data_IF_978936107435
#
_entry.id   IF_978936107435
#
_cell.length_a   1.000
_cell.length_b   1.000
_cell.length_c   1.000
_cell.angle_alpha   90.00
_cell.angle_beta   90.00
_cell.angle_gamma   90.00
#
_symmetry.space_group_name_H-M   'P 1'
#
loop_
_entity.id
_entity.type
_entity.pdbx_description
1 polymer ?
#
# COMPACT_ATOMS: atom_id res chain seq x y z
N UNK A 1 -7.04 59.25 -6.46
CA UNK A 1 -8.13 60.35 -7.13
C UNK A 1 -9.49 59.27 -7.02
N UNK A 2 -10.29 59.50 -6.30
CA UNK A 2 -11.66 59.08 -6.92
C UNK A 2 -12.11 57.38 -6.87
N UNK A 3 -12.52 56.60 -5.89
CA UNK A 3 -14.19 56.72 -4.96
C UNK A 3 -15.13 56.77 -6.14
N UNK A 4 -16.08 55.87 -6.21
CA UNK A 4 -17.31 55.73 -5.63
C UNK A 4 -17.95 54.53 -6.02
N UNK A 5 -18.35 53.77 -5.81
CA UNK A 5 -19.59 54.15 -4.94
C UNK A 5 -21.09 53.11 -5.25
N UNK A 6 -21.64 51.61 -4.84
CA UNK A 6 -22.91 51.43 -4.54
C UNK A 6 -23.77 51.18 -5.63
N UNK A 7 -25.13 50.48 -5.83
CA UNK A 7 -26.30 49.91 -4.85
C UNK A 7 -27.12 48.87 -5.54
N UNK A 8 -27.06 48.09 -4.87
CA UNK A 8 -28.37 47.54 -3.48
C UNK A 8 -29.80 47.56 -4.62
N UNK A 9 -30.22 46.80 -5.18
CA UNK A 9 -31.92 46.36 -4.99
C UNK A 9 -32.47 44.63 -5.12
N UNK A 10 -33.02 45.12 -3.87
CA UNK A 10 -33.86 43.79 -3.29
C UNK A 10 -35.81 44.35 -3.48
N UNK A 11 -36.46 43.43 -3.97
CA UNK A 11 -37.48 42.76 -4.48
C UNK A 11 -38.04 42.15 -4.20
N UNK A 12 -38.93 41.83 -2.46
CA UNK A 12 -39.98 41.37 -1.84
C UNK A 12 -41.26 41.47 -2.94
N UNK A 13 -41.79 40.02 -3.15
CA UNK A 13 -43.28 39.77 -3.25
C UNK A 13 -43.45 38.95 -2.70
N UNK A 14 -44.44 39.07 -1.59
CA UNK A 14 -45.22 37.79 -0.59
C UNK A 14 -46.60 37.81 -1.22
N UNK A 15 -47.31 36.47 -0.96
CA UNK A 15 -48.77 36.73 -0.82
C UNK A 15 -49.25 35.27 -0.03
N UNK A 16 -49.90 35.83 0.79
CA UNK A 16 -50.52 34.65 1.42
C UNK A 16 -51.77 33.92 1.04
N UNK A 17 -51.99 32.83 1.57
CA UNK A 17 -52.94 32.28 2.26
C UNK A 17 -53.25 31.20 3.86
N UNK A 18 -53.99 31.20 4.15
CA UNK A 18 -54.06 30.64 6.03
C UNK A 18 -55.23 29.94 5.94
N UNK A 19 -54.97 28.93 6.56
CA UNK A 19 -55.67 28.53 7.46
C UNK A 19 -55.60 26.95 7.86
N UNK A 20 -55.63 26.70 9.09
CA UNK A 20 -55.93 24.98 9.87
C UNK A 20 -54.68 24.64 10.51
N UNK A 21 -55.05 25.31 12.22
CA UNK A 21 -54.70 24.86 13.46
C UNK A 21 -54.79 23.46 13.67
N UNK A 22 -53.98 22.36 14.02
CA UNK A 22 -54.19 21.44 14.93
C UNK A 22 -52.68 21.07 15.40
N UNK A 23 -52.64 21.26 16.88
CA UNK A 23 -51.95 21.12 17.75
C UNK A 23 -51.30 19.31 18.03
N UNK A 24 -49.41 19.38 18.30
CA UNK A 24 -49.78 17.91 18.87
C UNK A 24 -47.97 18.37 18.93
N UNK A 25 -47.15 17.88 20.55
CA UNK A 25 -46.02 18.37 20.82
C UNK A 25 -46.11 16.58 20.45
N UNK A 26 -44.09 17.36 19.47
CA UNK A 26 -43.05 15.79 19.30
C UNK A 26 -42.12 16.52 18.70
N UNK A 27 -40.84 16.08 20.08
CA UNK A 27 -39.51 16.17 19.93
C UNK A 27 -38.88 16.51 18.70
N UNK A 28 -37.75 17.16 18.66
CA UNK A 28 -36.64 17.65 17.33
C UNK A 28 -35.60 16.55 17.70
N UNK A 29 -35.63 15.75 16.22
CA UNK A 29 -35.17 14.71 15.88
C UNK A 29 -34.13 14.96 14.62
N UNK A 30 -32.63 15.67 15.34
CA UNK A 30 -31.77 16.04 14.16
C UNK A 30 -31.77 14.70 13.27
N UNK A 31 -31.85 15.00 12.01
CA UNK A 31 -31.34 13.82 11.06
C UNK A 31 -29.82 12.96 11.27
N UNK A 32 -29.88 12.21 11.93
CA UNK A 32 -28.31 11.18 11.72
C UNK A 32 -27.83 11.23 10.52
N UNK A 33 -27.03 11.52 10.42
CA UNK A 33 -26.47 10.98 9.12
C UNK A 33 -26.28 9.22 9.12
N UNK A 34 -27.08 8.46 8.60
CA UNK A 34 -26.55 7.32 8.13
C UNK A 34 -25.28 7.15 7.48
N UNK A 35 -24.02 6.70 8.35
CA UNK A 35 -23.05 6.24 7.73
C UNK A 35 -23.35 4.65 7.06
N UNK A 36 -23.31 4.90 5.24
CA UNK A 36 -23.27 3.47 4.51
C UNK A 36 -22.46 2.61 5.17
N UNK A 37 -21.94 1.90 6.05
CA UNK A 37 -21.66 0.64 6.28
C UNK A 37 -21.47 0.03 4.90
N UNK A 38 -19.94 -0.07 3.88
CA UNK A 38 -19.76 -0.68 2.75
C UNK A 38 -19.84 -2.10 3.13
N UNK A 39 -21.03 -3.09 3.09
CA UNK A 39 -21.17 -4.57 3.12
C UNK A 39 -19.68 -4.91 2.55
N UNK A 40 -19.21 -5.34 3.17
CA UNK A 40 -17.87 -6.48 3.31
C UNK A 40 -18.49 -7.37 1.64
N UNK A 41 -18.08 -7.52 0.50
CA UNK A 41 -18.17 -8.50 -0.55
C UNK A 41 -17.76 -9.59 0.05
N UNK A 42 -18.94 -10.42 0.43
CA UNK A 42 -18.72 -11.95 1.40
C UNK A 42 -18.51 -13.14 -0.22
N UNK A 43 -17.27 -13.47 0.02
CA UNK A 43 -16.90 -14.38 -1.06
C UNK A 43 -18.08 -15.79 -1.62
N UNK A 44 -18.24 -15.55 -2.68
CA UNK A 44 -19.45 -16.50 -3.18
C UNK A 44 -18.57 -17.69 -3.15
N UNK A 45 -19.81 -18.22 -2.14
CA UNK A 45 -19.89 -19.77 -1.65
C UNK A 45 -18.96 -20.52 -3.16
N UNK A 46 -18.82 -20.53 -4.15
CA UNK A 46 -18.37 -21.37 -5.47
C UNK A 46 -17.03 -20.67 -6.45
N UNK A 47 -16.35 -19.31 -5.71
CA UNK A 47 -15.43 -18.77 -6.21
C UNK A 47 -14.33 -19.35 -6.39
N UNK A 48 -13.88 -19.95 -7.09
CA UNK A 48 -11.96 -20.56 -7.42
C UNK A 48 -10.84 -19.34 -6.39
N UNK A 49 -10.18 -20.16 -6.42
CA UNK A 49 -9.08 -19.44 -5.79
C UNK A 49 -8.10 -18.92 -6.98
N UNK A 50 -7.91 -18.00 -6.67
CA UNK A 50 -6.86 -16.88 -7.76
C UNK A 50 -5.28 -18.00 -7.69
N UNK A 51 -5.03 -18.07 -9.00
CA UNK A 51 -3.30 -18.60 -9.27
C UNK A 51 -1.99 -17.59 -9.68
N UNK A 52 -1.35 -18.03 -9.63
CA UNK A 52 -0.71 -17.46 -10.04
C UNK A 52 0.72 -16.80 -8.57
N UNK A 53 1.79 -16.27 -8.85
CA UNK A 53 2.89 -16.05 -7.99
C UNK A 53 2.45 -14.86 -7.84
N UNK A 54 3.02 -14.19 -7.18
CA UNK A 54 2.98 -13.14 -6.29
C UNK A 54 4.17 -11.72 -7.24
N UNK A 55 3.44 -10.63 -7.78
CA UNK A 55 3.67 -9.86 -8.48
C UNK A 55 3.55 -10.32 -10.13
N UNK A 56 2.80 -11.75 -9.86
CA UNK A 56 2.59 -11.88 -11.75
C UNK A 56 1.16 -11.26 -12.42
N UNK A 57 1.62 -10.50 -13.61
CA UNK A 57 0.21 -10.17 -14.34
C UNK A 57 0.02 -10.91 -15.73
N UNK A 58 -0.78 -11.17 -15.72
CA UNK A 58 -1.55 -11.40 -17.61
C UNK A 58 -1.80 -10.44 -17.90
N UNK A 59 -1.26 -10.16 -19.07
CA UNK A 59 -1.81 -9.07 -20.26
C UNK A 59 -2.52 -10.07 -21.32
N UNK A 60 -3.66 -9.74 -21.66
CA UNK A 60 -4.33 -10.03 -22.60
C UNK A 60 -4.40 -8.83 -23.73
N UNK A 61 -3.63 -9.15 -24.71
CA UNK A 61 -3.77 -8.28 -26.01
C UNK A 61 -4.40 -8.63 -27.38
N UNK A 62 -4.70 -8.02 -27.96
CA UNK A 62 -5.12 -8.25 -29.89
C UNK A 62 -3.86 -8.32 -30.56
N UNK A 63 -3.94 -9.31 -31.86
CA UNK A 63 -2.79 -9.41 -32.41
C UNK A 63 -1.87 -7.78 -32.88
N UNK A 64 -2.92 -7.34 -33.19
CA UNK A 64 -2.97 -6.10 -33.49
C UNK A 64 -1.87 -5.07 -32.59
N UNK A 65 -1.73 -5.14 -31.24
CA UNK A 65 -1.20 -4.47 -30.38
C UNK A 65 0.22 -4.59 -30.26
N UNK A 66 0.65 -5.70 -30.43
CA UNK A 66 1.69 -6.23 -31.27
C UNK A 66 2.87 -5.48 -32.29
N UNK A 67 1.72 -5.42 -33.09
CA UNK A 67 2.18 -4.72 -34.49
C UNK A 67 2.64 -2.91 -34.38
N UNK A 68 1.71 -2.49 -33.51
CA UNK A 68 2.02 -1.37 -33.02
C UNK A 68 2.05 -0.55 -31.99
N UNK A 69 3.14 -1.66 -31.16
CA UNK A 69 3.67 -1.34 -30.26
C UNK A 69 2.84 -1.04 -28.79
N UNK A 70 2.23 -1.48 -28.68
CA UNK A 70 0.81 -0.53 -27.70
C UNK A 70 1.45 -1.51 -26.89
N UNK A 71 1.24 -3.15 -26.61
CA UNK A 71 2.02 -4.28 -25.79
C UNK A 71 3.33 -3.64 -25.25
N UNK A 72 4.55 -3.30 -26.12
CA UNK A 72 5.39 -3.48 -25.34
C UNK A 72 5.82 -2.25 -24.45
N UNK A 73 4.54 -0.66 -24.73
CA UNK A 73 4.70 0.25 -23.85
C UNK A 73 3.89 -0.58 -22.74
N UNK A 74 3.31 -1.31 -22.50
CA UNK A 74 2.34 -1.76 -21.61
C UNK A 74 3.80 -2.29 -20.88
N UNK A 75 4.05 -3.06 -21.28
CA UNK A 75 4.68 -4.19 -20.83
C UNK A 75 6.37 -3.23 -20.49
N UNK A 76 6.74 -2.61 -20.61
CA UNK A 76 7.87 -1.72 -20.70
C UNK A 76 6.94 -0.88 -18.99
N UNK A 77 6.38 -0.40 -19.22
CA UNK A 77 5.63 -0.32 -17.55
C UNK A 77 6.01 -0.73 -16.74
N UNK A 78 5.27 -2.01 -17.07
CA UNK A 78 4.78 -2.95 -15.73
C UNK A 78 6.26 -3.64 -15.40
N UNK A 79 7.21 -3.54 -15.91
CA UNK A 79 8.95 -4.42 -16.15
C UNK A 79 10.04 -3.38 -15.50
N UNK A 80 9.39 -2.11 -15.37
CA UNK A 80 10.58 -0.99 -14.58
C UNK A 80 10.77 -1.65 -13.44
N UNK A 81 12.11 -0.97 -13.24
CA UNK A 81 12.85 -1.34 -11.76
C UNK A 81 11.75 -0.65 -10.58
N UNK A 82 11.77 -1.57 -9.85
CA UNK A 82 11.72 -1.52 -8.48
C UNK A 82 12.43 -0.44 -7.65
N UNK A 83 12.33 1.10 -7.36
CA UNK A 83 13.44 1.75 -7.12
C UNK A 83 13.62 1.10 -5.90
N UNK A 84 14.90 1.15 -4.95
CA UNK A 84 15.35 0.82 -3.44
C UNK A 84 15.63 -0.42 -3.47
N UNK A 85 16.16 -1.20 -4.56
CA UNK A 85 16.31 -2.22 -4.31
C UNK A 85 18.27 -2.26 -4.46
N UNK A 86 18.91 -3.33 -4.44
CA UNK A 86 20.38 -3.59 -4.48
C UNK A 86 20.57 -3.84 -5.95
N UNK A 87 19.66 -4.40 -6.64
CA UNK A 87 19.56 -4.76 -8.36
C UNK A 87 18.61 -4.97 -8.75
N UNK A 88 18.41 -4.54 -9.97
CA UNK A 88 17.77 -4.33 -10.70
C UNK A 88 16.68 -5.58 -10.62
N UNK A 89 15.55 -5.40 -10.22
CA UNK A 89 14.29 -6.24 -10.40
C UNK A 89 13.11 -5.80 -11.01
N UNK A 90 12.14 -6.58 -12.05
CA UNK A 90 11.14 -5.90 -12.30
C UNK A 90 9.79 -5.29 -11.26
N UNK A 91 9.19 -4.95 -11.78
CA UNK A 91 7.94 -4.53 -10.96
C UNK A 91 6.70 -5.36 -10.67
N UNK A 92 7.09 -6.10 -12.19
CA UNK A 92 5.90 -7.25 -12.07
C UNK A 92 6.59 -8.18 -13.21
N UNK A 93 6.33 -9.60 -13.06
CA UNK A 93 6.50 -11.02 -13.79
C UNK A 93 5.30 -10.81 -14.84
N UNK A 94 5.55 -10.44 -15.72
CA UNK A 94 4.81 -10.22 -16.90
C UNK A 94 4.05 -11.38 -17.89
N UNK A 95 2.87 -12.40 -17.92
CA UNK A 95 3.19 -13.23 -18.77
C UNK A 95 2.16 -12.34 -19.87
N UNK A 96 1.70 -12.77 -21.06
CA UNK A 96 1.37 -12.60 -21.97
C UNK A 96 0.16 -13.49 -22.85
N UNK A 97 -0.74 -13.15 -23.14
CA UNK A 97 -1.93 -14.47 -24.13
C UNK A 97 -2.56 -13.22 -24.76
N UNK A 98 -2.80 -13.53 -26.37
CA UNK A 98 -3.74 -13.10 -27.08
C UNK A 98 -5.47 -13.60 -27.17
N UNK A 99 -5.84 -12.25 -26.82
CA UNK A 99 -7.42 -12.23 -26.70
C UNK A 99 -8.21 -13.86 -27.06
N UNK A 100 -8.15 -14.49 -28.06
CA UNK A 100 -8.63 -15.90 -28.89
C UNK A 100 -8.05 -16.85 -27.69
N UNK A 101 -6.72 -17.26 -27.09
CA UNK A 101 -5.89 -17.90 -26.49
C UNK A 101 -6.72 -17.56 -24.44
N UNK A 102 -7.28 -16.43 -24.38
CA UNK A 102 -7.36 -16.10 -23.24
C UNK A 102 -8.65 -16.87 -22.66
N UNK A 103 -8.06 -18.61 -22.36
CA UNK A 103 -9.09 -19.69 -21.88
C UNK A 103 -9.51 -19.41 -20.09
N UNK A 104 -10.34 -20.41 -20.20
CA UNK A 104 -11.09 -20.42 -18.77
C UNK A 104 -9.92 -20.69 -17.66
N UNK A 105 -8.63 -21.28 -17.50
CA UNK A 105 -7.52 -21.38 -17.34
C UNK A 105 -6.99 -20.18 -16.40
N UNK A 106 -6.73 -19.09 -17.09
CA UNK A 106 -5.67 -18.00 -17.60
C UNK A 106 -7.31 -17.04 -17.34
N UNK A 107 -7.62 -17.68 -16.62
CA UNK A 107 -9.21 -16.78 -15.87
C UNK A 107 -9.25 -16.60 -14.68
N UNK A 108 -8.21 -18.04 -14.20
CA UNK A 108 -8.25 -17.67 -12.62
C UNK A 108 -6.50 -17.13 -12.21
N UNK A 109 -5.80 -16.42 -13.17
CA UNK A 109 -4.73 -15.60 -12.82
C UNK A 109 -5.32 -14.22 -12.20
N UNK A 110 -3.93 -13.78 -10.76
CA UNK A 110 -5.04 -12.98 -9.85
C UNK A 110 -5.01 -11.29 -10.65
N UNK A 111 -4.02 -11.56 -11.41
CA UNK A 111 -3.76 -9.80 -11.61
C UNK A 111 -3.95 -10.12 -13.12
N UNK A 112 -5.21 -9.18 -13.86
CA UNK A 112 -5.40 -9.46 -15.24
C UNK A 112 -5.32 -8.04 -15.66
N UNK A 113 -5.19 -7.81 -17.22
CA UNK A 113 -5.09 -6.67 -17.32
C UNK A 113 -5.55 -6.70 -18.84
N UNK A 114 -6.63 -6.56 -19.22
CA UNK A 114 -7.30 -6.48 -21.08
C UNK A 114 -7.02 -5.11 -21.99
N UNK A 115 -5.90 -5.28 -22.81
CA UNK A 115 -6.05 -4.26 -23.63
C UNK A 115 -7.43 -4.57 -24.45
N UNK A 116 -8.18 -2.77 -24.58
CA UNK A 116 -9.17 -2.67 -25.72
C UNK A 116 -9.14 -1.56 -26.78
N UNK A 117 -8.43 -2.07 -27.35
CA UNK A 117 -7.74 -0.48 -28.72
C UNK A 117 -9.01 -0.62 -29.74
N UNK A 118 -9.72 0.04 -29.50
CA UNK A 118 -11.07 0.13 -30.97
C UNK A 118 -11.78 1.75 -31.02
N UNK A 119 -11.37 2.46 -31.91
CA UNK A 119 -12.10 3.56 -32.40
C UNK A 119 -13.44 3.64 -32.52
N UNK A 120 -14.14 2.39 -32.92
CA UNK A 120 -15.22 2.39 -33.16
C UNK A 120 -16.27 2.11 -31.90
N UNK A 121 -15.62 1.79 -30.86
CA UNK A 121 -16.22 1.44 -29.41
C UNK A 121 -15.86 2.37 -28.23
N UNK A 122 -14.37 3.21 -28.52
CA UNK A 122 -13.63 4.23 -27.50
C UNK A 122 -13.26 5.59 -28.05
N UNK A 123 -14.42 6.73 -27.40
CA UNK A 123 -13.35 7.73 -27.97
C UNK A 123 -12.45 8.38 -26.56
N UNK A 124 -12.42 8.08 -25.62
CA UNK A 124 -10.95 8.45 -24.87
C UNK A 124 -10.66 7.59 -23.93
N UNK A 125 -9.02 7.43 -23.92
CA UNK A 125 -8.39 6.71 -22.75
C UNK A 125 -8.98 6.18 -21.38
N UNK A 126 -9.16 5.25 -20.90
CA UNK A 126 -10.02 4.70 -19.22
C UNK A 126 -9.22 3.86 -18.94
N UNK A 127 -9.00 3.59 -18.01
CA UNK A 127 -8.79 2.50 -16.59
C UNK A 127 -10.65 1.88 -16.18
N UNK A 128 -10.35 1.35 -16.38
CA UNK A 128 -11.79 0.23 -15.65
C UNK A 128 -11.43 -1.22 -14.79
N UNK A 129 -11.20 -0.90 -13.56
CA UNK A 129 -11.25 -2.86 -12.67
C UNK A 129 -12.39 -2.90 -12.84
N UNK A 130 -12.29 -4.37 -12.21
CA UNK A 130 -13.59 -5.26 -10.92
C UNK A 130 -12.52 -6.31 -10.89
N UNK A 131 -13.14 -6.34 -9.50
CA UNK A 131 -12.76 -7.14 -8.40
C UNK A 131 -13.50 -8.81 -8.55
N UNK A 132 -12.52 -9.90 -8.67
CA UNK A 132 -13.08 -11.31 -8.30
C UNK A 132 -14.03 -11.52 -9.17
N UNK A 133 -13.71 -11.19 -10.42
CA UNK A 133 -14.43 -11.44 -11.57
C UNK A 133 -14.99 -13.26 -12.27
N UNK A 134 -13.86 -13.51 -11.84
CA UNK A 134 -13.61 -15.42 -12.03
C UNK A 134 -13.42 -16.17 -11.06
N UNK A 135 -11.76 -15.87 -10.08
CA UNK A 135 -11.30 -16.35 -9.05
C UNK A 135 -11.48 -15.32 -7.71
N UNK A 136 -11.53 -15.44 -6.44
CA UNK A 136 -10.88 -14.84 -5.45
C UNK A 136 -9.61 -15.03 -4.84
N UNK A 137 -8.64 -14.21 -4.64
CA UNK A 137 -9.02 -12.59 -4.65
C UNK A 137 -8.32 -12.76 -5.93
N UNK A 138 -9.00 -11.29 -7.14
CA UNK A 138 -8.36 -11.59 -8.47
C UNK A 138 -9.21 -9.92 -8.57
N UNK A 139 -8.07 -9.21 -9.52
CA UNK A 139 -8.18 -7.99 -9.96
C UNK A 139 -8.07 -8.32 -11.63
N UNK A 140 -8.98 -7.56 -12.64
CA UNK A 140 -9.13 -7.67 -13.88
C UNK A 140 -9.57 -5.92 -14.24
N UNK A 141 -8.15 -5.13 -14.56
CA UNK A 141 -8.63 -4.05 -15.55
C UNK A 141 -8.73 -3.96 -16.87
N UNK A 142 -9.47 -3.01 -17.62
CA UNK A 142 -9.65 -2.94 -18.33
C UNK A 142 -8.61 -1.57 -18.91
N UNK A 143 -7.95 -1.60 -19.82
CA UNK A 143 -7.34 -0.28 -20.14
C UNK A 143 -7.95 0.19 -21.84
N UNK A 144 -8.79 1.04 -22.07
CA UNK A 144 -9.49 1.00 -23.44
C UNK A 144 -8.46 2.40 -23.77
N UNK A 145 -8.78 2.49 -25.36
CA UNK A 145 -8.00 3.29 -25.89
C UNK A 145 -8.71 3.75 -27.47
N UNK A 146 -9.07 4.46 -28.14
CA UNK A 146 -9.40 4.95 -29.62
C UNK A 146 -8.54 4.10 -30.29
N UNK A 147 -6.97 4.33 -30.12
CA UNK A 147 -6.23 3.91 -30.86
C UNK A 147 -4.76 3.19 -30.64
N UNK A 148 -4.06 3.09 -30.95
CA UNK A 148 -2.79 2.97 -30.22
C UNK A 148 -1.64 3.65 -29.78
N UNK A 149 -1.66 5.00 -30.85
CA UNK A 149 -0.71 6.07 -30.10
C UNK A 149 -1.71 6.50 -28.96
N UNK A 150 -2.46 6.82 -28.60
CA UNK A 150 -3.16 7.59 -27.47
C UNK A 150 -3.13 6.33 -26.58
N UNK A 151 -3.17 5.09 -26.60
CA UNK A 151 -3.09 3.98 -25.93
C UNK A 151 -1.46 4.32 -25.02
N UNK A 152 -0.39 4.20 -26.26
CA UNK A 152 0.98 4.20 -25.71
C UNK A 152 1.15 5.66 -24.96
N UNK A 153 0.41 6.58 -24.97
CA UNK A 153 0.91 7.82 -24.48
C UNK A 153 0.18 7.58 -22.91
N UNK A 154 -1.26 7.51 -23.20
CA UNK A 154 -1.99 7.25 -21.81
C UNK A 154 -1.35 6.36 -21.08
N UNK A 155 -0.55 5.27 -21.25
CA UNK A 155 -0.15 4.21 -20.31
C UNK A 155 1.23 4.89 -19.76
N UNK A 156 1.79 5.23 -20.76
CA UNK A 156 3.36 6.05 -20.26
C UNK A 156 2.88 7.47 -19.05
N UNK A 157 2.00 8.31 -19.46
CA UNK A 157 1.22 9.20 -18.77
C UNK A 157 0.78 8.55 -17.44
N UNK A 158 0.09 7.74 -17.19
CA UNK A 158 0.02 7.29 -15.88
C UNK A 158 0.60 5.80 -15.34
N UNK A 159 2.42 5.91 -15.61
CA UNK A 159 2.93 4.44 -15.43
C UNK A 159 2.81 4.63 -13.58
N UNK A 160 3.19 5.59 -12.92
CA UNK A 160 2.86 5.36 -11.58
C UNK A 160 1.63 5.06 -10.69
N UNK A 161 0.31 5.42 -11.72
CA UNK A 161 -0.46 4.65 -11.55
C UNK A 161 -0.99 3.27 -11.25
N UNK A 162 -0.39 2.98 -12.80
CA UNK A 162 -0.94 1.54 -13.00
C UNK A 162 0.22 0.51 -11.72
N UNK A 163 1.77 1.02 -11.96
CA UNK A 163 2.43 0.43 -10.74
C UNK A 163 2.10 0.14 -9.59
N UNK A 164 1.70 1.19 -9.15
CA UNK A 164 0.83 1.40 -7.53
C UNK A 164 -0.18 0.55 -7.30
N UNK A 165 -1.08 0.65 -8.42
CA UNK A 165 -2.42 -0.01 -8.66
C UNK A 165 -2.30 -1.23 -8.16
N UNK A 166 -1.55 -2.25 -8.78
CA UNK A 166 -0.97 -3.57 -8.79
C UNK A 166 -0.40 -3.84 -7.57
N UNK A 167 0.59 -2.80 -7.27
CA UNK A 167 1.63 -3.05 -5.72
C UNK A 167 0.70 -3.49 -4.88
N UNK A 168 -0.23 -2.25 -4.82
CA UNK A 168 -1.63 -1.92 -3.72
C UNK A 168 -2.48 -3.16 -3.27
N UNK A 169 -2.25 -4.19 -4.55
CA UNK A 169 -3.82 -4.66 -4.75
C UNK A 169 -2.09 -6.41 -4.34
N UNK A 170 -1.32 -6.56 -4.70
CA UNK A 170 -0.88 -7.47 -3.88
C UNK A 170 -0.16 -7.12 -2.20
N UNK A 171 0.03 -5.79 -2.08
CA UNK A 171 0.09 -5.42 -0.54
C UNK A 171 -0.99 -5.99 0.22
N UNK A 172 -2.17 -5.87 -0.23
CA UNK A 172 -3.45 -6.09 0.65
C UNK A 172 -3.99 -7.86 0.20
N UNK A 173 -3.37 -8.25 -0.53
CA UNK A 173 -3.58 -9.48 -0.26
C UNK A 173 -2.08 -10.43 0.70
N UNK A 174 -1.67 -10.00 0.22
CA UNK A 174 -0.27 -10.36 1.51
C UNK A 174 -0.89 -10.04 2.88
N UNK A 175 -0.93 -8.57 3.13
CA UNK A 175 -1.64 -8.30 4.43
C UNK A 175 -2.96 -9.52 4.82
N UNK A 176 -3.88 -9.24 4.17
CA UNK A 176 -5.39 -10.53 4.39
C UNK A 176 -4.63 -12.13 4.92
N UNK A 177 -3.46 -12.38 4.11
CA UNK A 177 -3.21 -13.43 4.37
C UNK A 177 -2.58 -13.22 5.72
N UNK A 178 -1.50 -13.01 5.86
CA UNK A 178 -1.09 -12.52 7.52
C UNK A 178 -1.78 -12.84 8.16
N UNK A 179 -3.41 -11.82 8.44
CA UNK A 179 -4.29 -12.45 9.16
C UNK A 179 -4.33 -13.23 9.57
N UNK A 180 -4.39 -14.19 8.51
CA UNK A 180 -5.05 -15.70 8.77
C UNK A 180 -3.53 -16.35 9.27
N UNK A 181 -2.75 -16.13 9.01
CA UNK A 181 -1.20 -17.05 9.16
C UNK A 181 -0.09 -15.78 9.96
N UNK A 182 -0.31 -15.27 11.13
CA UNK A 182 0.44 -14.43 11.44
C UNK A 182 1.33 -15.00 12.44
N UNK A 183 2.09 -14.00 12.99
CA UNK A 183 3.55 -14.92 14.04
C UNK A 183 3.00 -14.87 15.51
N UNK A 184 2.66 -15.51 16.49
CA UNK A 184 1.74 -15.15 17.72
C UNK A 184 2.73 -14.48 18.91
N UNK A 185 4.41 -15.29 18.37
CA UNK A 185 5.22 -14.65 19.22
C UNK A 185 5.35 -13.07 19.14
N UNK A 186 5.66 -12.52 18.09
CA UNK A 186 6.19 -11.46 17.17
C UNK A 186 4.69 -9.97 17.94
N UNK A 187 3.33 -10.56 17.53
CA UNK A 187 2.38 -9.90 18.08
C UNK A 187 2.12 -9.94 19.85
N UNK A 188 2.34 -10.83 20.37
CA UNK A 188 2.53 -10.99 21.96
C UNK A 188 3.70 -9.94 22.40
N UNK A 189 4.96 -10.53 21.73
CA UNK A 189 5.90 -9.21 22.76
C UNK A 189 5.60 -7.75 21.84
N UNK A 190 4.80 -7.08 20.37
CA UNK A 190 4.89 -5.87 20.14
C UNK A 190 3.99 -5.35 20.90
N UNK A 191 2.91 -6.15 21.31
CA UNK A 191 1.78 -5.53 22.17
C UNK A 191 2.46 -5.03 23.54
N UNK A 192 2.86 -6.27 23.86
CA UNK A 192 3.59 -5.85 25.45
C UNK A 192 4.90 -5.08 25.55
N UNK A 193 5.31 -4.68 24.95
CA UNK A 193 6.34 -3.20 24.87
C UNK A 193 5.95 -2.26 23.94
N UNK A 194 5.17 -2.21 23.39
CA UNK A 194 4.34 -0.55 22.67
C UNK A 194 2.66 -1.07 22.67
N UNK A 195 2.44 -1.77 23.18
CA UNK A 195 0.69 -1.76 23.11
C UNK A 195 0.14 -1.65 21.73
N UNK A 196 0.95 -2.55 21.09
CA UNK A 196 0.54 -1.95 18.94
C UNK A 196 -0.02 -3.30 18.79
N UNK A 197 -0.93 -3.15 17.95
CA UNK A 197 -0.78 -5.08 17.31
C UNK A 197 -0.19 -4.77 16.01
N UNK A 198 -0.22 -6.10 15.46
CA UNK A 198 0.72 -6.19 13.76
C UNK A 198 1.08 -7.65 13.36
N UNK A 199 0.65 -7.77 12.91
CA UNK A 199 0.24 -9.42 11.57
C UNK A 199 1.62 -9.31 11.20
N UNK A 200 2.60 -10.14 11.92
CA UNK A 200 4.04 -10.09 10.73
C UNK A 200 4.15 -11.92 9.85
N UNK A 201 4.87 -11.68 9.54
CA UNK A 201 5.68 -12.49 9.04
C UNK A 201 5.68 -14.08 9.90
N UNK A 202 5.02 -15.30 9.53
CA UNK A 202 5.08 -16.64 10.60
C UNK A 202 6.60 -17.48 10.14
N UNK A 203 7.02 -17.18 9.62
CA UNK A 203 8.38 -17.48 9.78
C UNK A 203 9.83 -17.07 10.73
N UNK A 204 9.28 -15.29 11.42
CA UNK A 204 10.35 -15.19 11.96
C UNK A 204 10.36 -15.58 13.40
N UNK A 205 11.41 -15.93 13.83
CA UNK A 205 11.54 -16.99 15.31
C UNK A 205 12.58 -16.72 15.66
N UNK A 206 13.48 -15.90 15.37
CA UNK A 206 14.79 -15.47 16.43
C UNK A 206 14.67 -14.02 17.00
N UNK A 207 14.43 -13.78 17.96
CA UNK A 207 14.38 -12.59 18.66
C UNK A 207 15.72 -11.97 19.34
N UNK A 208 15.43 -10.71 19.12
CA UNK A 208 16.09 -9.52 20.06
C UNK A 208 15.51 -8.38 20.79
N UNK A 209 15.80 -8.34 22.24
CA UNK A 209 15.03 -6.99 22.69
C UNK A 209 16.37 -6.09 23.78
N UNK A 210 15.40 -5.26 22.83
CA UNK A 210 16.61 -3.90 23.28
C UNK A 210 15.75 -2.14 24.27
N UNK A 211 16.39 -1.68 24.68
CA UNK A 211 15.36 -0.28 24.97
C UNK A 211 14.31 0.33 23.63
N UNK A 212 13.06 0.03 24.00
CA UNK A 212 12.24 0.42 23.30
C UNK A 212 12.33 -0.04 21.90
N UNK A 213 12.86 -1.19 21.52
CA UNK A 213 13.44 -1.78 20.34
C UNK A 213 13.33 -3.82 20.55
N UNK A 214 12.51 -3.80 19.43
CA UNK A 214 12.80 -5.54 19.28
C UNK A 214 13.37 -5.88 18.17
N UNK A 215 13.34 -6.55 17.72
CA UNK A 215 14.34 -7.54 16.36
C UNK A 215 14.20 -9.06 16.08
N UNK A 216 13.11 -9.24 14.80
CA UNK A 216 12.85 -10.22 14.69
C UNK A 216 13.38 -11.11 13.57
N UNK A 217 14.03 -12.41 13.34
CA UNK A 217 14.40 -12.52 11.85
C UNK A 217 14.08 -14.22 11.60
N UNK A 218 14.08 -14.68 10.22
CA UNK A 218 14.11 -15.78 9.82
C UNK A 218 15.38 -16.57 10.17
N UNK A 219 16.73 -15.58 10.45
CA UNK A 219 17.84 -15.93 10.96
C UNK A 219 18.27 -17.41 9.98
N UNK A 220 18.16 -16.93 8.56
CA UNK A 220 18.51 -17.68 7.42
C UNK A 220 19.86 -16.91 7.07
N UNK A 221 20.81 -18.00 6.35
CA UNK A 221 22.39 -17.53 6.19
C UNK A 221 22.15 -16.92 4.69
N UNK A 222 21.21 -17.25 3.68
CA UNK A 222 21.04 -16.63 2.29
C UNK A 222 20.07 -15.92 1.61
N UNK A 223 18.81 -15.94 2.82
CA UNK A 223 17.83 -15.37 2.84
C UNK A 223 17.05 -15.01 4.39
N UNK A 224 18.05 -14.01 4.63
CA UNK A 224 16.93 -13.28 5.73
C UNK A 224 16.06 -12.45 5.94
N UNK A 225 15.28 -12.39 6.02
CA UNK A 225 14.26 -11.72 6.98
C UNK A 225 14.00 -10.98 7.81
N UNK A 226 14.06 -9.94 7.95
CA UNK A 226 14.06 -9.08 9.37
C UNK A 226 12.89 -8.48 9.54
N UNK A 227 12.21 -7.96 10.76
CA UNK A 227 11.03 -7.20 11.42
C UNK A 227 12.03 -6.10 12.01
N UNK A 228 11.97 -5.03 12.38
CA UNK A 228 12.18 -4.33 13.58
C UNK A 228 11.31 -3.43 13.82
N UNK A 229 11.21 -3.16 15.45
CA UNK A 229 10.26 -2.52 15.81
C UNK A 229 11.00 -1.50 16.99
N UNK A 230 10.67 0.19 16.79
CA UNK A 230 11.27 0.71 17.78
C UNK A 230 10.10 1.76 17.72
N UNK A 231 10.67 2.78 19.01
CA UNK A 231 9.54 4.07 19.48
C UNK A 231 10.52 5.22 19.75
N UNK A 232 10.39 6.34 19.82
CA UNK A 232 10.80 7.73 20.45
C UNK A 232 9.92 8.98 20.58
N UNK A 233 10.32 9.64 21.24
CA UNK A 233 9.38 10.44 21.97
C UNK A 233 9.24 11.35 20.58
N UNK A 234 7.92 12.11 20.05
CA UNK A 234 7.28 12.88 19.24
C UNK A 234 7.39 14.26 19.54
N UNK A 235 8.11 15.03 19.00
CA UNK A 235 7.98 16.31 19.73
C UNK A 235 7.43 17.03 18.54
N UNK A 236 7.92 17.08 17.22
CA UNK A 236 6.99 18.41 16.17
C UNK A 236 6.92 17.35 14.67
N UNK A 237 6.17 18.12 13.82
CA UNK A 237 6.38 17.70 12.34
C UNK A 237 8.13 17.85 11.94
N UNK A 238 9.18 18.03 12.34
CA UNK A 238 10.71 18.10 12.30
C UNK A 238 11.15 16.67 12.05
N UNK A 239 10.44 15.62 13.05
CA UNK A 239 10.52 14.60 13.07
C UNK A 239 10.26 14.22 11.63
N UNK A 240 9.74 14.23 11.01
CA UNK A 240 9.35 13.21 9.45
C UNK A 240 10.20 14.17 8.43
N UNK A 241 11.25 15.07 8.74
CA UNK A 241 12.41 15.70 7.94
C UNK A 241 13.40 14.03 7.23
N UNK A 242 14.12 14.16 6.53
CA UNK A 242 14.55 13.30 5.88
C UNK A 242 16.00 13.11 6.70
N UNK A 243 16.67 14.35 7.00
CA UNK A 243 17.86 14.09 8.01
C UNK A 243 17.88 13.53 9.03
N UNK A 244 16.27 14.18 10.00
CA UNK A 244 16.21 13.84 11.30
C UNK A 244 15.68 11.96 11.34
N UNK A 245 15.06 11.66 9.98
CA UNK A 245 14.73 10.04 10.31
C UNK A 245 16.01 9.53 10.05
N UNK A 246 16.96 9.90 8.94
CA UNK A 246 18.73 9.13 8.71
C UNK A 246 18.82 9.04 9.94
N UNK A 247 19.31 10.16 10.93
CA UNK A 247 19.99 10.14 11.78
C UNK A 247 19.39 9.51 13.15
N UNK A 248 18.43 9.01 13.51
CA UNK A 248 17.11 8.50 14.25
C UNK A 248 17.17 7.15 13.78
N UNK A 249 17.08 6.70 13.07
CA UNK A 249 17.50 5.37 12.29
C UNK A 249 18.76 4.82 12.60
N UNK A 250 20.12 5.54 12.47
CA UNK A 250 20.96 5.13 12.16
C UNK A 250 21.43 5.01 13.52
N UNK A 251 21.04 5.86 14.67
CA UNK A 251 21.61 6.18 16.22
C UNK A 251 20.58 4.57 16.66
N UNK A 252 19.24 4.38 16.42
CA UNK A 252 18.81 2.82 16.36
C UNK A 252 19.64 2.04 16.37
N UNK A 253 19.55 2.05 14.87
CA UNK A 253 20.65 0.58 14.27
C UNK A 253 21.80 0.58 15.10
N UNK A 254 22.49 1.20 14.91
CA UNK A 254 23.97 1.21 15.90
C UNK A 254 23.93 0.41 17.22
N UNK A 255 22.87 0.94 18.17
CA UNK A 255 22.91 0.42 19.27
C UNK A 255 22.36 -1.05 19.35
N UNK A 256 21.62 -1.45 17.96
CA UNK A 256 20.71 -2.67 18.35
C UNK A 256 21.17 -3.55 17.28
N UNK A 257 21.69 -3.55 16.10
CA UNK A 257 22.01 -3.90 15.14
C UNK A 257 23.68 -3.83 14.64
N UNK A 258 24.27 -4.42 15.62
CA UNK A 258 25.75 -5.02 15.23
C UNK A 258 26.38 -5.81 13.95
N UNK A 259 27.63 -5.21 13.45
CA UNK A 259 27.73 -6.24 12.53
C UNK A 259 28.89 -7.18 13.36
N UNK A 260 29.48 -8.14 12.56
CA UNK A 260 30.01 -9.23 12.71
C UNK A 260 31.63 -8.88 13.51
N UNK A 261 31.89 -7.69 13.76
CA UNK A 261 32.83 -7.35 14.41
C UNK A 261 32.60 -6.28 15.50
N UNK A 262 33.84 -6.29 16.47
CA UNK A 262 33.38 -4.51 16.83
C UNK A 262 33.62 -3.60 16.22
N UNK A 263 32.78 -2.59 16.72
CA UNK A 263 32.93 -1.11 15.76
C UNK A 263 31.91 -1.02 14.56
N UNK A 264 31.46 -2.51 14.08
CA UNK A 264 30.56 -2.38 12.76
C UNK A 264 28.65 -2.38 13.41
N UNK A 265 28.69 -1.91 12.18
CA UNK A 265 27.00 -1.67 12.90
C UNK A 265 26.32 -1.39 11.35
N UNK A 266 25.04 -1.28 11.81
CA UNK A 266 23.90 -1.33 10.41
C UNK A 266 23.95 0.63 10.02
N UNK A 267 23.84 0.90 8.91
CA UNK A 267 23.43 2.37 8.76
C UNK A 267 22.74 2.23 7.73
N UNK A 268 22.54 3.45 7.24
CA UNK A 268 21.72 4.10 6.24
C UNK A 268 22.28 4.61 5.08
N UNK A 269 22.43 4.16 3.55
CA UNK A 269 23.15 3.88 2.71
C UNK A 269 22.47 5.94 2.28
N UNK A 270 23.28 6.31 1.09
CA UNK A 270 22.72 7.78 0.85
C UNK A 270 21.83 7.73 -0.16
N UNK A 271 21.28 6.79 -1.01
CA UNK A 271 19.91 6.16 -1.71
C UNK A 271 18.42 5.70 -0.70
N UNK A 272 17.73 6.94 -0.24
CA UNK A 272 16.71 7.14 0.38
C UNK A 272 15.53 7.66 -0.58
N UNK A 273 14.29 6.85 -0.39
CA UNK A 273 12.82 7.83 -0.43
C UNK A 273 12.25 7.87 0.75
N UNK A 274 11.49 8.80 0.15
CA UNK A 274 10.46 9.07 1.39
C UNK A 274 9.06 9.71 0.34
N UNK A 275 8.05 8.98 1.35
CA UNK A 275 7.04 9.36 0.74
C UNK A 275 6.06 9.23 2.05
N UNK A 276 4.80 10.51 1.19
CA UNK A 276 4.05 10.56 2.46
C UNK A 276 2.76 9.42 2.43
N UNK A 277 2.33 8.88 3.10
CA UNK A 277 1.23 7.84 2.97
C UNK A 277 -0.13 7.58 3.89
N UNK A 278 -1.19 7.15 3.83
CA UNK A 278 -1.86 7.07 4.98
C UNK A 278 -2.08 5.54 5.21
N UNK A 279 -1.98 4.86 6.03
CA UNK A 279 -2.30 4.19 7.20
C UNK A 279 -3.52 3.34 8.36
N UNK A 280 -4.26 3.28 7.65
CA UNK A 280 -5.83 3.26 8.90
C UNK A 280 -6.77 4.53 8.98
N UNK A 281 -6.44 5.12 8.08
CA UNK A 281 -6.55 6.58 7.65
C UNK A 281 -6.32 7.89 8.45
N UNK A 282 -4.72 7.26 8.70
CA UNK A 282 -3.99 8.44 9.51
C UNK A 282 -2.64 8.09 9.01
N UNK A 283 -2.24 9.45 9.26
CA UNK A 283 -0.80 10.13 8.25
C UNK A 283 0.30 8.80 8.73
N UNK A 284 1.05 8.15 7.60
CA UNK A 284 2.30 7.92 8.00
C UNK A 284 3.17 7.85 6.93
N UNK A 285 4.42 7.78 7.42
CA UNK A 285 5.66 8.46 6.61
C UNK A 285 6.31 7.20 6.28
N UNK A 286 6.44 6.53 4.89
CA UNK A 286 6.95 5.53 4.54
C UNK A 286 7.93 5.64 3.77
N UNK A 287 9.36 5.08 3.78
CA UNK A 287 10.14 5.38 3.48
C UNK A 287 11.53 4.00 3.31
N UNK A 288 11.70 4.02 1.69
CA UNK A 288 12.31 3.48 1.17
C UNK A 288 13.95 3.57 0.89
N UNK A 289 14.81 2.06 1.12
CA UNK A 289 16.05 2.47 0.93
C UNK A 289 17.18 1.28 0.88
N UNK A 290 18.75 1.75 1.16
CA UNK A 290 19.68 0.48 1.19
C UNK A 290 20.37 0.63 2.66
N UNK A 291 20.47 -0.35 3.08
CA UNK A 291 21.21 -0.63 4.30
C UNK A 291 22.10 -1.04 4.08
N UNK A 292 23.44 -0.72 4.86
CA UNK A 292 24.74 -1.61 5.22
C UNK A 292 25.46 -1.37 6.73
N UNK A 293 26.37 -2.50 6.15
CA UNK A 293 26.76 -3.08 7.83
C UNK A 293 28.39 -1.64 7.35
N UNK A 294 28.91 -0.70 8.96
CA UNK A 294 29.71 -0.31 8.63
C UNK A 294 31.20 -1.08 8.44
N UNK A 295 31.99 -0.76 7.48
CA UNK A 295 33.25 -1.48 7.26
C UNK A 295 33.34 -2.78 6.74
N UNK A 296 31.67 -3.51 6.47
CA UNK A 296 31.71 -4.66 6.32
C UNK A 296 31.17 -5.05 4.21
N UNK A 297 31.17 -6.06 3.82
CA UNK A 297 30.53 -5.48 3.00
C UNK A 297 29.18 -6.72 3.05
N UNK A 298 27.87 -5.85 3.62
CA UNK A 298 26.64 -7.14 3.80
C UNK A 298 25.95 -5.70 3.84
N UNK A 299 24.75 -5.53 3.30
CA UNK A 299 23.88 -4.93 2.80
C UNK A 299 22.91 -4.96 2.21
N UNK A 300 21.31 -4.66 2.12
CA UNK A 300 20.35 -4.78 0.92
C UNK A 300 19.22 -3.42 1.40
N UNK A 301 18.01 -4.34 0.78
CA UNK A 301 17.08 -3.06 0.90
C UNK A 301 16.33 -2.91 2.32
N UNK A 302 15.79 -1.65 2.44
CA UNK A 302 14.74 -1.37 3.69
C UNK A 302 13.31 -1.08 3.39
N UNK A 303 12.28 -1.18 4.05
CA UNK A 303 11.43 -0.59 3.81
C UNK A 303 10.85 0.27 5.84
N UNK A 304 10.19 1.22 5.96
CA UNK A 304 9.95 1.47 6.74
C UNK A 304 8.83 2.18 6.93
N UNK A 305 8.07 2.12 7.56
CA UNK A 305 6.36 2.84 8.14
C UNK A 305 6.59 3.54 9.51
N UNK A 306 6.48 5.27 9.56
CA UNK A 306 6.79 5.78 10.83
C UNK A 306 5.22 6.35 11.16
N UNK A 307 4.90 6.29 12.04
CA UNK A 307 3.85 7.11 12.85
C UNK A 307 3.12 7.53 14.00
N UNK A 308 2.77 8.50 14.30
CA UNK A 308 2.51 9.38 15.48
C UNK A 308 1.58 7.86 16.81
N UNK A 309 1.81 8.06 17.34
CA UNK A 309 0.94 7.24 18.52
C UNK A 309 0.90 8.61 19.72
N UNK A 310 -0.59 9.10 19.40
CA UNK A 310 -0.24 10.17 20.20
C UNK A 310 -1.03 10.12 21.45
N UNK A 311 -1.40 9.41 21.52
CA UNK A 311 -1.82 8.98 23.18
C UNK A 311 -0.42 8.87 24.38
N UNK A 312 0.34 8.32 23.60
CA UNK A 312 1.81 8.39 23.94
C UNK A 312 2.67 8.95 23.55
N UNK A 313 2.65 9.93 23.12
CA UNK A 313 3.61 11.03 22.63
C UNK A 313 4.81 10.89 22.11
N UNK A 314 4.56 9.20 21.00
CA UNK A 314 5.93 8.97 20.53
C UNK A 314 5.46 9.24 19.17
N UNK A 315 6.46 8.74 18.15
CA UNK A 315 6.49 7.55 17.18
C UNK A 315 6.66 6.18 17.35
N UNK A 316 5.66 5.41 16.52
CA UNK A 316 6.32 4.41 16.30
C UNK A 316 7.10 3.76 15.01
N UNK A 317 7.82 3.15 14.91
CA UNK A 317 8.65 2.61 13.25
C UNK A 317 8.73 1.60 12.93
N UNK A 318 8.22 0.87 12.27
CA UNK A 318 8.13 -0.49 11.94
C UNK A 318 8.66 -0.68 10.86
N UNK A 319 9.73 -1.30 10.59
CA UNK A 319 10.83 -1.81 9.66
C UNK A 319 11.10 -2.98 9.07
N UNK A 320 10.83 -3.54 8.00
CA UNK A 320 11.58 -4.63 7.44
C UNK A 320 12.62 -4.29 6.33
N UNK A 321 13.47 -5.15 6.70
CA UNK A 321 14.80 -5.38 6.09
C UNK A 321 14.98 -6.78 5.57
N UNK A 322 15.64 -6.96 4.39
CA UNK A 322 16.37 -8.28 3.62
C UNK A 322 17.77 -8.25 3.77
N UNK A 323 18.48 -9.18 4.15
CA UNK A 323 19.52 -9.48 3.38
C UNK A 323 19.56 -11.03 2.80
N UNK A 324 19.92 -10.77 1.28
CA UNK A 324 19.76 -12.05 0.72
C UNK A 324 20.58 -11.54 -1.00
N UNK A 325 22.12 -11.91 -0.74
CA UNK A 325 22.64 -11.46 -1.76
C UNK A 325 22.45 -12.32 -3.17
N UNK A 326 22.52 -13.94 -2.69
CA UNK A 326 22.03 -14.80 -4.23
C UNK A 326 21.13 -14.43 -4.87
N UNK A 327 20.20 -13.71 -4.14
CA UNK A 327 18.62 -14.28 -5.06
C UNK A 327 17.87 -12.81 -5.05
N UNK A 328 16.81 -12.48 -5.76
CA UNK A 328 16.09 -11.62 -5.98
C UNK A 328 15.13 -11.11 -4.41
N UNK A 329 15.35 -9.80 -4.17
CA UNK A 329 14.73 -8.84 -3.18
C UNK A 329 13.11 -8.57 -2.96
N UNK A 330 12.72 -8.37 -4.39
CA UNK A 330 11.22 -7.70 -4.49
C UNK A 330 10.44 -7.90 -3.06
N UNK A 331 9.89 -9.55 -3.99
CA UNK A 331 8.82 -10.55 -3.14
C UNK A 331 9.61 -10.33 -1.85
N UNK A 332 10.85 -10.80 -0.84
CA UNK A 332 10.85 -10.71 0.04
C UNK A 332 10.77 -9.34 1.17
N UNK A 333 11.11 -7.95 0.26
CA UNK A 333 10.99 -6.95 0.94
C UNK A 333 9.34 -6.55 0.74
N UNK A 334 8.96 -6.75 0.10
CA UNK A 334 6.90 -6.75 -0.58
C UNK A 334 6.35 -7.32 0.79
N UNK A 335 6.60 -8.70 1.12
CA UNK A 335 6.11 -9.19 2.08
C UNK A 335 6.40 -8.76 3.28
N UNK A 336 7.38 -7.86 3.60
CA UNK A 336 7.67 -7.33 4.92
C UNK A 336 6.68 -6.36 4.96
N UNK A 337 6.79 -4.94 3.75
CA UNK A 337 6.31 -3.70 3.75
C UNK A 337 4.62 -4.38 3.85
N UNK A 338 4.17 -5.68 3.10
CA UNK A 338 2.69 -5.92 3.81
C UNK A 338 2.54 -6.06 5.16
N UNK A 339 2.96 -6.36 5.75
CA UNK A 339 3.09 -6.91 7.27
C UNK A 339 3.29 -5.38 7.78
N UNK A 340 4.09 -4.64 7.49
CA UNK A 340 4.23 -3.07 7.91
C UNK A 340 2.85 -2.08 8.00
N UNK A 341 2.01 -2.67 6.90
CA UNK A 341 0.78 -1.87 6.55
C UNK A 341 -0.20 -2.53 7.58
N UNK A 342 -0.29 -4.09 8.24
CA UNK A 342 -0.97 -4.43 9.18
C UNK A 342 -0.83 -3.23 11.00
N UNK A 343 -0.05 -2.43 11.16
CA UNK A 343 0.95 -1.78 12.26
C UNK A 343 -0.82 -1.18 12.67
N UNK A 344 -0.97 -1.30 14.18
CA UNK A 344 -2.25 -0.75 14.70
C UNK A 344 -1.80 -0.30 16.19
N UNK A 345 -1.80 0.97 16.00
CA UNK A 345 -1.49 2.26 17.07
C UNK A 345 -2.53 1.57 18.72
N UNK A 346 -2.04 2.12 19.62
CA UNK A 346 -3.27 1.87 20.71
C UNK A 346 -4.41 2.37 20.74
N UNK A 347 -4.60 3.42 20.25
CA UNK A 347 -5.73 4.34 19.63
C UNK A 347 -6.62 3.66 18.69
N UNK A 348 -5.94 2.78 17.80
CA UNK A 348 -6.64 2.48 16.97
C UNK A 348 -7.66 1.08 17.31
N UNK A 349 -6.45 0.29 18.23
CA UNK A 349 -7.16 -0.53 19.35
C UNK A 349 -8.52 -0.39 20.02
N UNK A 350 -8.38 0.46 20.72
CA UNK A 350 -9.66 1.08 21.84
C UNK A 350 -11.07 0.79 20.73
N UNK A 351 -10.74 1.92 19.34
CA UNK A 351 -11.87 2.02 18.38
C UNK A 351 -12.23 0.71 17.58
N UNK A 352 -11.11 -0.58 17.57
CA UNK A 352 -11.38 -1.61 17.23
C UNK A 352 -12.21 -2.20 17.81
N UNK A 353 -12.33 -2.43 19.25
CA UNK A 353 -13.04 -3.21 20.11
C UNK A 353 -14.29 -3.45 19.14
N UNK A 354 -14.74 -2.37 18.66
CA UNK A 354 -16.71 -2.37 17.83
C UNK A 354 -16.60 -2.82 16.51
N UNK A 355 -15.60 -2.48 15.64
CA UNK A 355 -14.99 -2.77 14.48
C UNK A 355 -14.08 -3.62 13.98
N UNK A 356 -14.18 -5.16 14.09
CA UNK A 356 -13.42 -5.59 13.05
C UNK A 356 -12.93 -5.39 11.43
N UNK A 357 -12.36 -4.53 11.12
CA UNK A 357 -12.36 -4.22 9.58
C UNK A 357 -11.31 -3.53 9.24
N UNK A 358 -10.20 -4.33 8.88
CA UNK A 358 -9.20 -3.91 8.25
C UNK A 358 -9.69 -2.92 6.97
N UNK A 359 -9.91 -1.31 6.97
CA UNK A 359 -9.63 -0.52 6.05
C UNK A 359 -9.14 -1.44 4.72
N UNK A 360 -9.66 -1.71 3.65
CA UNK A 360 -9.17 -2.26 2.08
C UNK A 360 -8.39 -0.63 2.04
N UNK A 361 -7.00 -0.65 1.56
CA UNK A 361 -6.18 0.54 1.34
C UNK A 361 -6.68 0.84 -0.06
N UNK A 362 -7.44 1.92 0.04
CA UNK A 362 -8.28 2.32 -1.19
C UNK A 362 -7.53 2.30 -2.11
N UNK A 363 -8.25 1.77 -2.92
CA UNK A 363 -7.36 1.38 -4.47
C UNK A 363 -8.26 2.42 -5.77
N UNK A 364 -8.16 3.87 -5.18
CA UNK A 364 -8.68 5.25 -5.91
C UNK A 364 -7.95 5.10 -7.48
N UNK A 365 -8.07 4.73 -8.70
CA UNK A 365 -7.63 5.40 -9.77
C UNK A 365 -8.35 6.98 -9.68
N UNK A 366 -7.89 7.52 -9.58
CA UNK A 366 -9.09 9.36 -9.91
C UNK A 366 -8.07 9.57 -11.55
#
# INVERSE_FOLDING_TARGET
>A
MKKILLAVCIIMIAAMNMVGCRDNKGADKKPKARSAAKAKAKKPLFTPTSAGGPYEVLVVYEPNDLLTGAFDTLYNVLTDDVLGLSQAEPSFDVMKISSNNFSKNLHLCRNIIIMNIDSRVYTQCKFKYTKNVYAYPQIVMNIQAPNAEEFKRFVKTNHDVIINFFTRAELNHEAEHLKEQYNPMVREKVMNMFGCDIFSLPELNKTKTGRNFLWFSTDRVNKDMNFVIYSYPYRDKRTFTKDYFIRKRDSVMKANVPGPREGQYMMTTPFVMFNDDEVHGAYAQVVRGLWNIRNYDMGGPFVSVARVDEKNQRVIVVEGFVYSPATDKRNLIRRLEASLYTLRLPEELDLARNTFDLDEIEINPE
#
